data_IF_440941645332
#
_entry.id   IF_440941645332
#
_cell.length_a   1.000
_cell.length_b   1.000
_cell.length_c   1.000
_cell.angle_alpha   90.00
_cell.angle_beta   90.00
_cell.angle_gamma   90.00
#
_symmetry.space_group_name_H-M   'P 1'
#
loop_
_entity.id
_entity.type
_entity.pdbx_description
1 polymer ?
#
# COMPACT_ATOMS: atom_id res chain seq x y z
N UNK A 1 -1.71 -66.02 -16.69
CA UNK A 1 -2.37 -64.42 -17.39
C UNK A 1 -1.42 -63.00 -17.09
N UNK A 2 0.02 -63.51 -17.14
CA UNK A 2 0.79 -62.04 -16.83
C UNK A 2 1.51 -61.60 -17.78
N UNK A 3 1.64 -62.33 -19.01
CA UNK A 3 2.89 -61.56 -20.30
C UNK A 3 1.90 -61.16 -21.37
N UNK A 4 0.63 -61.54 -21.69
CA UNK A 4 -0.48 -60.81 -22.36
C UNK A 4 -1.15 -59.54 -21.87
N UNK A 5 -1.16 -59.29 -20.48
CA UNK A 5 -1.52 -57.98 -19.89
C UNK A 5 -0.92 -57.06 -20.18
N UNK A 6 0.54 -57.52 -19.60
CA UNK A 6 1.82 -56.60 -19.95
C UNK A 6 2.22 -55.99 -21.33
N UNK A 7 1.92 -56.93 -22.33
CA UNK A 7 2.34 -56.46 -24.00
C UNK A 7 1.01 -55.65 -23.78
N UNK A 8 -0.41 -55.77 -23.45
CA UNK A 8 -1.52 -55.11 -23.96
C UNK A 8 -0.74 -53.43 -23.33
N UNK A 9 -0.76 -53.41 -21.82
CA UNK A 9 -0.35 -51.78 -21.46
C UNK A 9 1.01 -51.08 -22.03
N UNK A 10 1.88 -52.32 -22.29
CA UNK A 10 3.03 -51.55 -23.52
C UNK A 10 2.42 -51.17 -24.49
N UNK A 11 1.49 -51.93 -25.70
CA UNK A 11 0.64 -51.12 -26.60
C UNK A 11 -0.21 -50.11 -26.31
N UNK A 12 -0.78 -49.99 -25.22
CA UNK A 12 -1.78 -48.77 -25.07
C UNK A 12 -1.08 -47.33 -23.93
N UNK A 13 0.56 -47.48 -24.25
CA UNK A 13 1.60 -46.62 -23.41
C UNK A 13 0.69 -46.13 -21.90
N UNK A 14 0.03 -46.91 -21.42
CA UNK A 14 -0.23 -46.68 -19.90
C UNK A 14 0.85 -46.73 -18.85
N UNK A 15 1.58 -47.61 -19.09
CA UNK A 15 3.24 -47.67 -18.69
C UNK A 15 4.13 -45.92 -18.87
N UNK A 16 4.31 -45.69 -20.22
CA UNK A 16 4.73 -44.52 -20.45
C UNK A 16 3.83 -43.22 -19.57
N UNK A 17 2.79 -43.60 -19.34
CA UNK A 17 1.99 -42.13 -19.18
C UNK A 17 2.32 -42.25 -17.05
N UNK A 18 2.51 -43.35 -17.01
CA UNK A 18 2.57 -43.90 -15.28
C UNK A 18 4.24 -43.20 -14.65
N UNK A 19 5.28 -43.62 -15.96
CA UNK A 19 6.20 -42.83 -15.81
C UNK A 19 6.46 -41.27 -15.84
N UNK A 20 5.47 -40.41 -16.92
CA UNK A 20 6.14 -39.26 -16.82
C UNK A 20 4.93 -38.96 -15.98
N UNK A 21 4.26 -39.35 -15.32
CA UNK A 21 3.46 -39.06 -14.05
C UNK A 21 4.41 -38.98 -12.51
N UNK A 22 4.89 -40.34 -12.53
CA UNK A 22 6.58 -39.68 -11.56
C UNK A 22 7.40 -38.96 -11.77
N UNK A 23 7.58 -39.10 -12.91
CA UNK A 23 8.60 -37.70 -13.08
C UNK A 23 8.27 -36.59 -13.47
N UNK A 24 6.94 -36.27 -13.47
CA UNK A 24 6.61 -34.81 -12.94
C UNK A 24 6.32 -34.91 -11.54
N UNK A 25 6.22 -35.43 -10.77
CA UNK A 25 5.83 -35.42 -9.26
C UNK A 25 7.38 -35.34 -8.45
N UNK A 26 8.72 -35.75 -9.11
CA UNK A 26 9.97 -35.60 -8.84
C UNK A 26 9.80 -34.33 -8.92
N UNK A 27 9.56 -33.73 -10.45
CA UNK A 27 10.43 -32.31 -10.80
C UNK A 27 9.34 -31.20 -9.47
N UNK A 28 8.14 -31.67 -9.86
CA UNK A 28 7.45 -30.86 -8.82
C UNK A 28 7.76 -30.92 -7.18
N UNK A 29 8.47 -31.63 -6.49
CA UNK A 29 8.73 -31.89 -5.20
C UNK A 29 9.91 -31.04 -5.30
N UNK A 30 11.09 -31.15 -6.58
CA UNK A 30 12.41 -30.58 -6.66
C UNK A 30 12.32 -29.24 -6.49
N UNK A 31 11.11 -28.34 -7.93
CA UNK A 31 10.71 -27.38 -7.65
C UNK A 31 9.94 -26.67 -6.12
N UNK A 32 9.47 -27.26 -5.59
CA UNK A 32 8.94 -26.63 -4.04
C UNK A 32 9.89 -26.75 -3.17
N UNK A 33 10.85 -27.57 -2.94
CA UNK A 33 12.12 -27.30 -2.09
C UNK A 33 13.19 -26.62 -2.40
N UNK A 34 13.30 -25.71 -3.63
CA UNK A 34 13.98 -24.83 -3.98
C UNK A 34 12.99 -23.52 -4.29
N UNK A 35 12.05 -23.51 -3.75
CA UNK A 35 10.90 -22.05 -3.50
C UNK A 35 10.94 -22.10 -2.00
N UNK A 36 11.46 -23.12 -1.32
CA UNK A 36 11.42 -23.39 0.04
C UNK A 36 12.41 -22.55 0.42
N UNK A 37 13.79 -23.10 -0.05
CA UNK A 37 14.93 -22.44 0.30
C UNK A 37 15.22 -21.03 0.01
N UNK A 38 14.71 -20.44 -1.16
CA UNK A 38 14.67 -19.64 -1.82
C UNK A 38 13.89 -18.59 -1.16
N UNK A 39 12.45 -18.83 -0.91
CA UNK A 39 11.99 -18.23 0.45
C UNK A 39 12.55 -18.27 1.95
N UNK A 40 13.53 -18.64 2.49
CA UNK A 40 13.94 -18.88 3.85
C UNK A 40 15.27 -16.98 3.73
N UNK A 41 16.37 -17.75 2.65
CA UNK A 41 16.90 -16.51 1.65
C UNK A 41 16.59 -14.88 1.97
N UNK A 42 15.62 -14.66 1.44
CA UNK A 42 14.81 -13.53 1.29
C UNK A 42 13.74 -13.16 2.44
N UNK A 43 14.05 -14.11 3.18
CA UNK A 43 13.45 -13.84 4.70
C UNK A 43 14.77 -13.05 5.38
N UNK A 44 15.82 -13.81 4.88
CA UNK A 44 16.70 -13.67 6.00
C UNK A 44 17.38 -12.16 5.96
N UNK A 45 17.69 -11.59 4.18
CA UNK A 45 17.89 -10.80 3.75
C UNK A 45 17.03 -9.53 3.99
N UNK A 46 15.50 -10.00 4.34
CA UNK A 46 14.71 -9.24 5.05
C UNK A 46 14.95 -8.44 6.39
N UNK A 47 15.84 -9.41 7.10
CA UNK A 47 16.02 -9.22 8.67
C UNK A 47 17.02 -8.62 8.70
N UNK A 48 17.72 -8.80 8.02
CA UNK A 48 19.53 -7.97 8.24
C UNK A 48 19.03 -6.39 7.30
N UNK A 49 18.08 -6.49 6.31
CA UNK A 49 17.80 -5.08 5.83
C UNK A 49 16.53 -4.28 7.10
N UNK A 50 15.87 -4.76 8.07
CA UNK A 50 15.48 -3.87 9.14
C UNK A 50 16.57 -4.10 10.27
N UNK A 51 17.79 -4.68 10.54
CA UNK A 51 18.71 -4.36 11.48
C UNK A 51 19.65 -3.32 10.67
N UNK A 52 19.73 -2.98 9.51
CA UNK A 52 20.53 -1.92 9.23
C UNK A 52 19.26 -0.59 9.10
N UNK A 53 18.47 -0.77 9.19
CA UNK A 53 17.48 0.11 9.44
C UNK A 53 17.26 1.27 11.02
N UNK A 54 17.19 0.11 11.85
CA UNK A 54 17.07 0.03 13.07
C UNK A 54 18.38 0.39 13.78
N UNK A 55 19.87 0.52 13.42
CA UNK A 55 20.87 1.19 13.60
C UNK A 55 21.25 2.19 12.88
N UNK A 56 20.56 2.83 12.06
CA UNK A 56 20.61 3.95 11.26
C UNK A 56 19.77 4.94 11.87
N UNK A 57 18.56 4.56 12.59
CA UNK A 57 17.61 5.30 13.85
C UNK A 57 18.26 5.24 15.03
N UNK A 58 19.05 4.55 15.39
CA UNK A 58 19.82 4.60 16.89
C UNK A 58 21.17 5.78 16.75
N UNK A 59 21.51 5.68 15.27
CA UNK A 59 22.60 6.68 15.31
C UNK A 59 21.95 7.88 15.39
N UNK A 60 20.84 8.51 14.47
CA UNK A 60 20.03 9.54 14.61
C UNK A 60 19.83 10.34 15.81
N UNK A 61 19.62 9.18 16.99
CA UNK A 61 19.37 9.46 18.45
C UNK A 61 20.54 10.01 19.03
N UNK A 62 21.48 9.12 19.05
CA UNK A 62 22.68 9.25 19.21
C UNK A 62 23.69 10.97 19.25
N UNK A 63 23.42 11.12 18.23
CA UNK A 63 24.02 12.42 17.90
C UNK A 63 23.00 14.31 18.60
N UNK A 64 22.49 14.00 19.08
CA UNK A 64 21.59 14.66 19.52
C UNK A 64 21.64 15.00 21.27
N UNK A 65 22.63 14.29 21.63
CA UNK A 65 23.21 14.38 23.14
C UNK A 65 24.51 15.20 23.55
N UNK A 66 24.88 16.56 23.58
CA UNK A 66 26.21 17.08 24.39
C UNK A 66 27.41 16.99 23.79
N UNK A 67 28.08 17.69 24.61
CA UNK A 67 27.79 19.16 25.12
C UNK A 67 28.41 20.56 24.71
N UNK A 68 27.53 21.77 25.02
CA UNK A 68 28.28 23.28 25.08
C UNK A 68 28.71 23.61 26.09
N UNK A 69 29.75 24.25 26.28
CA UNK A 69 30.53 24.79 27.53
C UNK A 69 30.23 25.83 27.66
N UNK A 70 29.65 26.85 29.36
CA UNK A 70 29.57 28.25 29.68
C UNK A 70 29.14 29.43 28.43
N UNK A 71 28.13 30.08 28.36
CA UNK A 71 28.31 31.47 28.87
C UNK A 71 26.73 31.83 29.94
N UNK A 72 27.21 32.35 31.19
CA UNK A 72 27.32 33.20 31.54
C UNK A 72 25.50 33.00 31.88
N UNK A 73 25.13 33.91 33.18
CA UNK A 73 23.80 33.97 33.95
C UNK A 73 22.49 34.79 33.44
N UNK A 74 21.27 34.73 33.14
CA UNK A 74 20.22 35.42 33.26
C UNK A 74 19.19 34.34 33.97
N UNK A 75 18.59 35.37 35.03
CA UNK A 75 17.85 34.55 36.20
C UNK A 75 16.36 34.65 35.50
N UNK A 76 15.65 33.48 34.99
CA UNK A 76 14.32 33.83 34.70
C UNK A 76 13.79 32.74 36.04
N UNK A 77 13.11 33.30 37.14
CA UNK A 77 12.34 33.10 37.93
C UNK A 77 11.23 31.51 37.44
N UNK A 78 11.40 30.48 37.75
CA UNK A 78 10.50 29.33 37.82
C UNK A 78 8.60 29.79 38.49
N UNK A 79 8.12 30.33 37.77
CA UNK A 79 6.93 30.37 38.19
C UNK A 79 6.34 28.95 38.73
N UNK A 80 6.00 28.44 39.43
CA UNK A 80 5.62 27.15 39.82
C UNK A 80 4.21 26.87 39.05
N UNK A 81 4.03 26.09 38.26
CA UNK A 81 2.84 25.56 37.94
C UNK A 81 1.56 25.61 38.90
N UNK A 82 0.89 26.39 39.59
CA UNK A 82 -0.52 26.14 40.24
C UNK A 82 -1.39 24.82 39.79
N UNK A 83 -1.78 23.98 40.57
CA UNK A 83 -1.72 22.69 41.24
C UNK A 83 -3.18 22.55 40.09
N UNK A 84 -3.34 23.02 39.18
CA UNK A 84 -4.81 23.44 38.58
C UNK A 84 -4.12 22.55 36.85
N UNK A 85 -3.10 22.40 36.72
CA UNK A 85 -3.06 22.34 35.15
C UNK A 85 -2.72 21.22 34.92
N UNK A 86 -2.78 20.17 35.67
CA UNK A 86 -2.69 18.63 35.79
C UNK A 86 -3.98 18.19 35.65
N UNK A 87 -5.38 18.96 35.29
CA UNK A 87 -6.49 17.85 35.17
C UNK A 87 -7.04 18.50 33.67
N UNK A 88 -6.70 19.10 32.80
CA UNK A 88 -6.61 19.52 31.47
C UNK A 88 -6.39 18.64 30.48
N UNK A 89 -7.15 17.58 29.96
CA UNK A 89 -6.79 16.71 29.18
C UNK A 89 -5.99 17.28 27.54
N UNK A 90 -5.94 18.55 27.97
CA UNK A 90 -5.50 19.35 26.45
C UNK A 90 -3.78 19.23 26.64
N UNK A 91 -3.25 18.89 25.99
CA UNK A 91 -1.83 18.67 25.95
C UNK A 91 -1.30 19.74 24.83
N UNK A 92 -1.02 21.20 25.66
CA UNK A 92 -0.62 22.14 24.84
C UNK A 92 -1.38 23.36 23.76
N UNK A 93 -0.41 24.04 23.34
CA UNK A 93 -0.68 24.93 21.86
C UNK A 93 -1.38 24.08 20.78
N UNK A 94 -0.44 23.25 20.58
CA UNK A 94 -0.22 22.16 19.46
C UNK A 94 -1.33 21.27 18.81
N UNK A 95 -2.77 21.03 19.62
CA UNK A 95 -4.12 20.68 19.54
C UNK A 95 -4.88 21.73 18.96
N UNK A 96 -4.75 23.02 19.42
CA UNK A 96 -6.09 23.80 19.13
C UNK A 96 -5.46 24.06 17.37
N UNK A 97 -6.86 23.73 17.20
CA UNK A 97 -7.37 24.21 15.45
C UNK A 97 -8.04 25.27 15.80
N UNK A 98 -7.11 26.32 14.76
CA UNK A 98 -7.28 27.70 14.44
C UNK A 98 -8.48 27.67 13.61
N UNK A 99 -8.62 29.14 12.79
CA UNK A 99 -9.59 29.52 11.86
C UNK A 99 -8.54 29.76 10.48
N UNK A 100 -7.40 29.33 11.16
CA UNK A 100 -6.47 29.58 9.78
C UNK A 100 -5.85 28.34 9.31
N UNK A 101 -5.76 27.04 9.51
CA UNK A 101 -6.06 25.45 9.14
C UNK A 101 -7.33 25.33 9.06
N UNK A 102 -8.24 26.05 8.41
CA UNK A 102 -8.99 25.46 7.71
C UNK A 102 -9.64 25.97 6.61
N UNK A 103 -8.98 25.03 5.55
CA UNK A 103 -9.36 25.38 4.17
C UNK A 103 -10.32 24.96 3.06
N UNK A 104 -11.35 25.81 2.77
CA UNK A 104 -12.33 25.72 2.46
C UNK A 104 -12.38 25.17 0.95
N UNK A 105 -11.19 25.32 0.31
CA UNK A 105 -11.03 25.19 -0.94
C UNK A 105 -10.77 23.65 -0.80
N UNK A 106 -10.07 23.34 0.06
CA UNK A 106 -10.03 21.93 -0.19
C UNK A 106 -11.20 20.71 0.25
N UNK A 107 -12.00 21.04 0.74
CA UNK A 107 -13.25 20.87 1.59
C UNK A 107 -14.10 20.95 0.09
N UNK A 108 -14.32 21.71 -0.71
CA UNK A 108 -15.05 22.03 -1.69
C UNK A 108 -14.17 20.87 -3.06
N UNK A 109 -13.36 21.06 -3.25
CA UNK A 109 -12.68 20.09 -4.44
C UNK A 109 -12.97 19.13 -3.91
N UNK A 110 -12.52 18.40 -2.58
CA UNK A 110 -13.08 16.91 -2.65
C UNK A 110 -14.77 16.91 -2.78
N UNK A 111 -16.02 17.82 -2.55
CA UNK A 111 -16.70 17.69 -2.86
C UNK A 111 -17.29 17.31 -4.47
N UNK A 112 -16.80 18.25 -5.11
CA UNK A 112 -16.51 18.55 -6.47
C UNK A 112 -16.41 17.35 -7.21
N UNK A 113 -15.09 16.96 -7.14
CA UNK A 113 -14.56 15.71 -7.19
C UNK A 113 -15.07 14.06 -6.83
N UNK A 114 -17.04 14.54 -6.75
CA UNK A 114 -17.89 13.15 -6.28
C UNK A 114 -17.78 12.91 -5.19
N UNK A 115 -17.14 13.86 -3.89
CA UNK A 115 -17.19 13.77 -2.58
C UNK A 115 -18.65 14.58 -1.78
N UNK A 116 -20.20 15.07 -2.97
CA UNK A 116 -20.75 15.44 -2.15
C UNK A 116 -21.62 14.85 -0.97
N UNK A 117 -21.82 13.55 -0.69
CA UNK A 117 -22.40 12.99 0.22
C UNK A 117 -21.58 13.16 1.44
N UNK A 118 -20.24 13.63 1.53
CA UNK A 118 -19.42 14.46 2.53
C UNK A 118 -20.21 15.12 3.55
N UNK A 119 -21.44 16.26 3.24
CA UNK A 119 -21.79 16.96 3.59
C UNK A 119 -22.81 16.35 5.06
N UNK A 120 -23.56 15.34 4.64
CA UNK A 120 -24.61 14.67 5.23
C UNK A 120 -24.11 13.83 6.25
N UNK A 121 -23.00 13.53 6.43
CA UNK A 121 -22.09 13.03 7.24
C UNK A 121 -22.27 14.11 8.81
N UNK A 122 -23.09 13.58 9.72
CA UNK A 122 -23.67 13.81 11.08
C UNK A 122 -22.94 13.30 12.63
N UNK A 123 -21.73 12.77 12.57
CA UNK A 123 -20.40 11.90 12.95
C UNK A 123 -21.13 10.83 14.15
N UNK A 124 -21.86 9.83 13.48
CA UNK A 124 -22.57 8.93 14.46
C UNK A 124 -21.16 8.21 14.72
N UNK A 125 -20.24 7.32 14.19
CA UNK A 125 -18.67 6.70 14.37
C UNK A 125 -19.19 5.08 14.51
N UNK A 126 -20.31 5.16 13.31
CA UNK A 126 -20.90 3.40 12.74
C UNK A 126 -19.62 3.12 12.00
N UNK A 127 -18.87 4.15 10.91
CA UNK A 127 -17.89 3.68 10.45
C UNK A 127 -16.60 3.37 11.33
N UNK A 128 -16.12 4.19 11.97
CA UNK A 128 -15.07 3.40 12.57
C UNK A 128 -15.29 2.51 13.34
N UNK A 129 -16.63 1.96 14.05
CA UNK A 129 -16.66 0.55 14.29
C UNK A 129 -16.73 -0.14 13.76
N UNK A 130 -17.30 0.00 12.64
CA UNK A 130 -17.17 -1.25 11.68
C UNK A 130 -15.90 -1.44 11.06
N UNK A 131 -14.94 -0.74 11.03
CA UNK A 131 -13.59 -0.43 10.23
C UNK A 131 -12.80 -1.93 10.68
N UNK A 132 -12.29 -2.57 10.08
CA UNK A 132 -11.47 -3.97 10.61
C UNK A 132 -9.70 -3.21 10.76
N UNK A 133 -9.84 -2.06 9.88
CA UNK A 133 -8.29 -1.54 10.83
C UNK A 133 -8.31 -0.63 11.85
N UNK A 134 -9.42 -0.17 11.92
CA UNK A 134 -9.41 0.70 13.21
C UNK A 134 -9.82 -0.01 14.71
N UNK A 135 -9.91 -1.47 14.55
CA UNK A 135 -9.94 -1.91 15.21
C UNK A 135 -8.19 -2.79 16.35
N UNK A 136 -7.30 -2.77 15.37
CA UNK A 136 -6.21 -2.58 15.53
C UNK A 136 -4.65 -1.57 15.58
N UNK A 137 -5.39 -0.59 14.68
CA UNK A 137 -4.94 0.77 14.63
C UNK A 137 -4.83 1.93 15.04
N UNK A 138 -4.67 3.03 15.22
CA UNK A 138 -5.17 4.46 15.45
C UNK A 138 -6.18 4.69 14.26
N UNK A 139 -6.41 4.35 13.44
CA UNK A 139 -7.14 4.83 11.83
C UNK A 139 -8.70 4.84 12.53
N UNK A 140 -8.87 6.12 12.57
CA UNK A 140 -10.46 6.56 12.78
C UNK A 140 -11.15 6.95 11.65
N UNK A 141 -11.68 6.24 11.12
CA UNK A 141 -12.78 6.92 9.84
C UNK A 141 -13.42 7.76 9.80
N UNK A 142 -13.86 8.37 11.45
CA UNK A 142 -15.22 9.30 11.93
C UNK A 142 -14.16 10.36 11.57
N UNK A 143 -12.89 10.32 12.22
CA UNK A 143 -12.26 11.59 12.14
C UNK A 143 -11.23 12.20 10.68
N UNK A 144 -11.19 11.08 10.29
CA UNK A 144 -10.91 11.28 8.83
C UNK A 144 -11.82 12.36 8.07
N UNK A 145 -13.49 11.85 7.72
CA UNK A 145 -14.26 12.55 7.44
C UNK A 145 -14.85 13.55 8.33
N UNK A 146 -14.42 13.67 9.31
CA UNK A 146 -14.63 15.28 10.33
C UNK A 146 -13.54 16.02 9.70
N UNK A 147 -11.92 16.05 9.34
CA UNK A 147 -10.94 16.67 9.11
C UNK A 147 -11.32 17.35 7.52
N UNK A 148 -12.08 15.94 6.76
CA UNK A 148 -12.21 16.46 5.30
C UNK A 148 -13.64 17.62 5.23
N UNK A 149 -14.10 17.57 6.05
CA UNK A 149 -15.78 18.18 5.92
C UNK A 149 -15.19 19.82 6.85
N UNK A 150 -14.07 19.53 7.69
CA UNK A 150 -13.91 21.06 8.28
C UNK A 150 -12.48 21.36 7.16
N UNK A 151 -11.88 20.80 6.27
CA UNK A 151 -11.10 21.59 5.32
C UNK A 151 -9.65 21.56 6.29
N UNK A 152 -9.51 20.69 6.79
CA UNK A 152 -7.98 20.61 7.77
C UNK A 152 -7.30 19.83 6.72
N UNK A 153 -6.56 20.17 5.81
CA UNK A 153 -5.86 19.65 4.40
C UNK A 153 -4.65 19.45 5.23
N UNK A 154 -3.59 19.85 6.34
CA UNK A 154 -1.96 20.10 6.56
C UNK A 154 -2.52 18.96 7.65
N UNK A 155 -3.14 18.31 8.12
CA UNK A 155 -3.82 17.79 9.13
C UNK A 155 -4.06 16.00 8.26
N UNK A 156 -4.40 16.03 6.87
CA UNK A 156 -5.46 14.25 6.44
C UNK A 156 -3.80 14.45 5.93
N UNK A 157 -3.11 15.10 4.74
CA UNK A 157 -2.32 14.58 3.82
C UNK A 157 -1.36 13.79 4.03
N UNK A 158 -0.67 14.35 5.60
CA UNK A 158 0.68 14.06 5.47
C UNK A 158 0.54 12.84 6.45
N UNK A 159 -0.90 12.12 7.15
CA UNK A 159 -1.22 11.19 7.84
C UNK A 159 -1.19 10.02 7.43
N UNK A 160 -0.78 8.96 8.08
CA UNK A 160 0.17 7.97 7.71
C UNK A 160 -1.11 6.66 7.67
N UNK A 161 -2.09 7.31 8.73
CA UNK A 161 -3.58 6.51 8.99
C UNK A 161 -4.23 6.59 7.83
N UNK A 162 -4.53 7.24 6.87
CA UNK A 162 -4.88 7.90 5.84
C UNK A 162 -4.56 6.03 4.72
N UNK A 163 -3.42 5.47 4.78
CA UNK A 163 -3.29 4.36 3.92
C UNK A 163 -4.11 3.84 4.59
N UNK A 164 -4.31 2.85 5.95
CA UNK A 164 -4.63 1.86 6.65
C UNK A 164 -6.36 1.65 6.13
N UNK A 165 -7.00 2.20 5.13
CA UNK A 165 -8.10 1.61 4.98
C UNK A 165 -7.49 1.16 3.64
N UNK A 166 -8.35 -0.18 3.75
CA UNK A 166 -7.91 -2.02 2.61
C UNK A 166 -9.46 -1.65 2.09
N UNK A 167 -10.41 -0.55 1.61
CA UNK A 167 -11.68 -0.20 0.56
C UNK A 167 -11.96 -1.28 0.99
N UNK A 168 -12.48 -2.26 2.44
CA UNK A 168 -13.63 -3.13 2.18
C UNK A 168 -14.95 -2.25 2.10
N UNK A 169 -15.35 -1.69 1.64
CA UNK A 169 -16.92 -1.01 1.84
C UNK A 169 -17.67 -0.88 3.33
N UNK A 170 -17.31 -1.75 4.28
CA UNK A 170 -18.31 -2.47 5.33
C UNK A 170 -18.45 -0.45 5.99
N UNK A 171 -17.76 0.28 5.81
CA UNK A 171 -17.98 1.73 6.70
C UNK A 171 -19.23 2.14 6.05
N UNK A 172 -19.69 2.16 4.61
CA UNK A 172 -20.13 2.86 3.57
C UNK A 172 -21.78 1.81 3.55
N UNK A 173 -21.83 0.37 3.41
CA UNK A 173 -22.77 -0.38 3.62
C UNK A 173 -23.36 -0.21 5.00
N UNK A 174 -23.11 0.53 6.13
CA UNK A 174 -23.64 0.57 7.40
C UNK A 174 -23.81 2.26 7.43
N UNK A 175 -23.50 2.97 6.71
CA UNK A 175 -24.21 4.56 6.86
C UNK A 175 -25.31 5.04 7.11
N UNK A 176 -25.75 5.18 8.24
CA UNK A 176 -27.10 5.76 8.04
C UNK A 176 -27.72 6.66 7.17
N UNK A 177 -27.03 7.41 7.23
CA UNK A 177 -26.77 8.68 6.32
C UNK A 177 -26.02 8.39 4.23
N UNK A 178 -25.87 7.45 3.94
CA UNK A 178 -25.43 6.84 2.72
C UNK A 178 -24.18 7.53 2.77
N UNK A 179 -23.74 8.03 3.20
CA UNK A 179 -21.95 8.97 3.00
C UNK A 179 -20.89 7.52 2.29
N UNK A 180 -20.93 8.33 0.68
CA UNK A 180 -19.83 7.40 -0.20
C UNK A 180 -18.22 7.38 0.89
N UNK A 181 -18.13 7.01 1.45
CA UNK A 181 -17.29 6.91 2.61
C UNK A 181 -15.43 6.24 2.30
N UNK A 182 -15.92 5.20 1.70
CA UNK A 182 -14.61 4.86 0.83
C UNK A 182 -14.39 5.49 -0.74
N UNK A 183 -15.37 6.43 -1.35
CA UNK A 183 -15.06 7.21 -2.53
C UNK A 183 -13.87 8.20 -1.88
N UNK A 184 -14.96 8.71 -0.82
CA UNK A 184 -14.08 10.37 -0.56
C UNK A 184 -12.44 9.98 0.58
N UNK A 185 -12.34 8.39 0.79
CA UNK A 185 -10.80 8.48 1.30
C UNK A 185 -10.35 8.38 -0.19
N UNK A 186 -10.66 7.50 -1.28
CA UNK A 186 -9.70 7.43 -2.01
C UNK A 186 -9.34 8.96 -3.15
N UNK A 187 -10.21 9.69 -2.92
CA UNK A 187 -10.27 11.27 -3.88
C UNK A 187 -9.16 11.84 -2.95
N UNK A 188 -9.40 12.10 -1.41
CA UNK A 188 -8.30 12.54 -0.58
C UNK A 188 -6.77 11.77 -0.55
N UNK A 189 -6.74 10.73 -0.86
CA UNK A 189 -5.58 9.76 -1.03
C UNK A 189 -4.74 10.32 -2.95
N UNK A 190 -5.70 10.51 -3.48
CA UNK A 190 -5.39 10.88 -4.84
C UNK A 190 -4.82 12.60 -4.33
N UNK A 191 -5.37 13.61 -3.84
CA UNK A 191 -4.47 14.98 -3.29
C UNK A 191 -3.64 14.59 -2.45
N UNK A 192 -3.63 13.46 -1.67
CA UNK A 192 -2.01 13.17 -0.65
C UNK A 192 -0.86 12.94 -1.97
N UNK A 193 -1.24 11.81 -2.95
CA UNK A 193 -0.68 11.71 -4.25
C UNK A 193 0.04 12.94 -4.65
N UNK A 194 -1.02 13.76 -5.11
CA UNK A 194 -0.17 14.72 -5.75
C UNK A 194 0.69 15.86 -5.00
N UNK A 195 0.21 15.70 -3.61
CA UNK A 195 1.25 16.56 -2.82
C UNK A 195 2.40 15.76 -2.35
N UNK A 196 2.54 14.56 -2.88
CA UNK A 196 4.18 13.84 -3.05
C UNK A 196 3.65 13.05 -1.47
N UNK A 197 2.87 12.64 -0.78
CA UNK A 197 2.48 11.59 0.38
C UNK A 197 2.29 10.49 -0.35
N UNK A 198 2.74 9.58 -1.08
CA UNK A 198 2.80 8.60 -2.15
C UNK A 198 3.44 7.72 -1.54
N UNK A 199 3.90 6.29 -0.88
CA UNK A 199 4.65 5.12 -0.38
C UNK A 199 5.54 4.78 -1.84
N UNK A 200 6.20 4.71 -1.97
CA UNK A 200 7.56 3.77 -2.40
C UNK A 200 7.15 2.63 -3.14
N UNK A 201 6.51 1.99 -2.73
CA UNK A 201 5.69 0.60 -3.26
C UNK A 201 4.79 0.56 -3.71
N UNK A 202 4.07 1.78 -3.69
CA UNK A 202 2.65 2.01 -4.70
C UNK A 202 3.51 2.52 -5.85
N UNK A 203 4.14 3.26 -5.60
CA UNK A 203 4.78 4.03 -7.16
C UNK A 203 5.52 2.52 -8.09
N UNK A 204 6.17 1.77 -7.12
CA UNK A 204 6.75 0.47 -7.60
C UNK A 204 5.78 -0.15 -8.95
N UNK A 205 4.47 -0.66 -7.95
CA UNK A 205 3.46 -1.08 -8.78
C UNK A 205 2.85 -0.38 -10.00
N UNK A 206 3.22 0.87 -9.57
CA UNK A 206 2.88 1.81 -10.82
C UNK A 206 3.70 1.91 -12.10
N UNK A 207 5.19 1.74 -11.67
CA UNK A 207 5.94 1.75 -12.81
C UNK A 207 6.42 0.52 -13.46
N UNK A 208 5.43 -0.84 -12.92
CA UNK A 208 5.04 -2.53 -13.09
C UNK A 208 4.45 -2.28 -14.06
N UNK A 209 3.08 -1.39 -13.97
CA UNK A 209 2.07 -1.20 -14.76
C UNK A 209 2.48 -0.54 -16.45
N UNK A 210 3.21 0.93 -15.84
CA UNK A 210 3.47 1.18 -17.20
C UNK A 210 4.72 0.22 -17.93
N UNK A 211 5.45 -0.15 -17.54
CA UNK A 211 6.52 -1.19 -18.31
C UNK A 211 5.86 -2.59 -18.94
N UNK A 212 4.62 -3.14 -18.16
CA UNK A 212 4.22 -4.43 -18.76
C UNK A 212 3.07 -4.60 -18.53
N UNK A 213 1.86 -3.38 -18.45
CA UNK A 213 0.69 -3.43 -18.31
C UNK A 213 0.40 -4.04 -17.03
N UNK A 214 0.91 -4.70 -16.14
CA UNK A 214 0.24 -5.47 -15.07
C UNK A 214 1.01 -4.81 -13.66
N UNK A 215 0.43 -4.93 -13.10
CA UNK A 215 0.81 -4.81 -11.46
C UNK A 215 1.43 -5.59 -10.94
N UNK A 216 2.05 -6.69 -11.08
CA UNK A 216 2.77 -8.15 -11.41
C UNK A 216 3.07 -8.42 -12.72
N UNK A 217 3.93 -8.44 -12.82
CA UNK A 217 4.73 -8.86 -14.50
C UNK A 217 4.82 -10.50 -14.47
N UNK A 218 4.66 -11.05 -15.09
CA UNK A 218 5.10 -12.70 -15.40
C UNK A 218 6.63 -12.62 -15.40
N UNK A 219 6.90 -13.99 -14.76
CA UNK A 219 8.32 -14.58 -14.59
C UNK A 219 8.37 -15.79 -15.22
N UNK A 220 9.76 -15.91 -15.50
CA UNK A 220 9.99 -17.48 -16.56
C UNK A 220 9.50 -18.48 -15.33
N UNK A 221 9.42 -18.74 -14.09
CA UNK A 221 8.86 -19.93 -13.19
C UNK A 221 7.07 -20.12 -13.27
N UNK A 222 6.65 -18.27 -13.51
CA UNK A 222 5.27 -18.65 -14.12
C UNK A 222 5.32 -19.22 -15.31
N UNK A 223 5.52 -19.01 -16.91
CA UNK A 223 5.65 -19.19 -17.84
C UNK A 223 5.68 -21.34 -17.62
N UNK A 224 6.42 -21.55 -17.16
CA UNK A 224 6.87 -22.55 -17.00
C UNK A 224 5.76 -23.70 -16.07
N UNK A 225 5.26 -23.10 -15.14
CA UNK A 225 4.11 -23.51 -14.32
C UNK A 225 2.87 -23.80 -15.27
N UNK A 226 2.79 -22.21 -16.19
CA UNK A 226 1.65 -22.19 -17.36
C UNK A 226 1.47 -23.53 -17.98
N UNK A 227 2.62 -24.02 -18.81
CA UNK A 227 3.16 -24.52 -19.77
C UNK A 227 2.65 -26.46 -18.69
N UNK A 228 2.86 -26.18 -17.46
CA UNK A 228 2.88 -27.51 -17.08
C UNK A 228 1.75 -27.87 -16.70
N UNK A 229 0.69 -27.00 -16.59
CA UNK A 229 -0.66 -27.13 -16.77
C UNK A 229 -1.49 -27.41 -17.55
N UNK A 230 -0.61 -27.39 -18.95
CA UNK A 230 -1.44 -26.93 -20.07
C UNK A 230 -2.08 -25.83 -20.64
N UNK A 231 -1.80 -24.84 -19.89
CA UNK A 231 -1.97 -23.44 -20.48
C UNK A 231 -0.81 -22.66 -21.17
N UNK A 232 -0.96 -21.75 -22.25
CA UNK A 232 -0.30 -21.82 -22.71
C UNK A 232 1.14 -20.49 -22.13
N UNK A 233 2.50 -20.52 -22.73
CA UNK A 233 3.37 -19.77 -21.88
C UNK A 233 2.97 -18.65 -21.39
N UNK A 234 2.66 -17.66 -22.43
CA UNK A 234 1.70 -16.39 -22.61
C UNK A 234 0.53 -16.31 -22.31
N UNK A 235 -0.22 -15.61 -21.10
CA UNK A 235 -1.44 -15.28 -21.10
C UNK A 235 -2.05 -14.00 -22.30
N UNK A 236 -3.16 -14.16 -22.48
CA UNK A 236 -3.55 -13.47 -23.71
C UNK A 236 -3.93 -12.18 -22.73
N UNK A 237 -2.94 -11.08 -22.67
CA UNK A 237 -3.14 -10.10 -22.30
C UNK A 237 -2.08 -9.00 -22.82
N UNK A 238 -1.58 -7.91 -22.26
CA UNK A 238 -0.67 -7.32 -22.61
C UNK A 238 0.96 -7.87 -22.87
N UNK A 239 1.02 -9.03 -22.41
CA UNK A 239 2.47 -10.30 -22.90
C UNK A 239 2.59 -10.26 -24.07
N UNK A 240 1.23 -10.97 -24.48
CA UNK A 240 0.63 -10.94 -25.87
C UNK A 240 0.84 -9.96 -27.03
N UNK A 241 0.04 -9.12 -26.53
CA UNK A 241 -0.36 -8.29 -27.72
C UNK A 241 0.49 -6.79 -27.24
N UNK A 242 1.40 -6.34 -27.70
CA UNK A 242 2.31 -5.72 -27.78
C UNK A 242 1.30 -4.31 -28.00
N UNK A 243 0.67 -4.36 -29.31
CA UNK A 243 -0.10 -2.60 -29.33
C UNK A 243 -1.43 -2.19 -28.34
N UNK A 244 -1.50 -3.36 -27.42
CA UNK A 244 -2.31 -3.33 -26.33
C UNK A 244 -1.29 -2.88 -25.07
N UNK A 245 -0.36 -2.71 -24.82
CA UNK A 245 0.83 -1.67 -24.18
C UNK A 245 0.66 -0.42 -24.38
N UNK A 246 0.91 -0.22 -26.01
CA UNK A 246 1.39 0.85 -26.49
C UNK A 246 0.09 1.97 -25.89
N UNK A 247 -1.28 1.70 -26.33
CA UNK A 247 -2.84 2.02 -25.65
C UNK A 247 -2.14 2.34 -24.21
N UNK A 248 -2.03 1.68 -23.31
CA UNK A 248 -2.12 1.37 -21.82
C UNK A 248 -0.45 2.70 -21.59
N UNK A 249 -0.27 2.69 -22.52
CA UNK A 249 1.12 3.65 -22.06
C UNK A 249 0.37 5.30 -22.67
N UNK A 250 -0.06 5.05 -23.53
CA UNK A 250 -0.42 6.32 -24.14
C UNK A 250 -1.58 6.96 -23.18
N UNK A 251 -2.54 6.23 -22.50
CA UNK A 251 -3.45 6.88 -21.49
C UNK A 251 -2.81 7.37 -20.75
N UNK A 252 -1.57 6.97 -19.90
CA UNK A 252 -0.61 7.06 -18.92
C UNK A 252 0.01 8.43 -19.09
N UNK A 253 0.36 8.79 -20.64
CA UNK A 253 1.24 10.17 -21.01
C UNK A 253 -0.51 10.80 -20.97
N UNK A 254 -1.31 10.47 -21.59
CA UNK A 254 -2.60 11.46 -21.65
C UNK A 254 -3.47 11.38 -20.01
N UNK A 255 -3.29 11.10 -19.44
CA UNK A 255 -3.62 11.29 -17.53
C UNK A 255 -2.55 11.62 -17.19
N UNK A 256 -1.56 11.86 -17.23
CA UNK A 256 -0.02 12.62 -16.55
C UNK A 256 0.14 11.54 -15.25
N UNK A 257 -0.05 10.48 -15.23
CA UNK A 257 0.08 9.69 -13.84
C UNK A 257 1.56 9.58 -14.17
N UNK A 258 2.53 9.06 -15.52
CA UNK A 258 3.78 9.10 -15.61
C UNK A 258 4.77 10.62 -14.33
N UNK A 259 4.18 11.24 -14.75
CA UNK A 259 4.65 12.83 -13.79
C UNK A 259 4.45 12.57 -12.39
N UNK A 260 3.20 12.02 -11.89
CA UNK A 260 2.44 12.07 -10.37
C UNK A 260 3.40 11.47 -9.91
N UNK A 261 4.18 9.90 -10.40
CA UNK A 261 4.63 9.02 -9.56
C UNK A 261 6.42 9.03 -9.85
N UNK A 262 6.73 9.77 -10.91
CA UNK A 262 8.04 10.25 -11.03
C UNK A 262 8.38 9.63 -12.01
N UNK A 263 8.18 8.88 -12.78
CA UNK A 263 8.95 7.70 -13.71
C UNK A 263 9.30 8.98 -15.12
N UNK A 264 10.59 7.74 -14.78
CA UNK A 264 11.37 8.68 -16.45
C UNK A 264 11.59 7.61 -17.32
N UNK A 265 10.77 7.95 -18.63
CA UNK A 265 10.43 7.09 -19.61
C UNK A 265 12.04 6.64 -20.66
N UNK A 266 12.88 7.84 -19.98
CA UNK A 266 14.47 6.65 -20.82
C UNK A 266 14.95 6.13 -20.18
N UNK A 267 15.52 6.11 -18.77
CA UNK A 267 15.64 4.90 -17.90
C UNK A 267 15.21 3.89 -17.53
N UNK A 268 13.78 4.38 -17.79
CA UNK A 268 12.95 3.29 -17.30
C UNK A 268 12.44 3.21 -15.52
N UNK A 269 12.87 3.97 -14.84
CA UNK A 269 13.03 3.87 -13.54
C UNK A 269 12.49 5.05 -12.98
N UNK A 270 12.29 5.03 -11.42
CA UNK A 270 11.28 6.29 -10.87
C UNK A 270 12.37 7.12 -10.42
N UNK A 271 12.57 8.41 -10.05
CA UNK A 271 12.75 9.60 -9.48
C UNK A 271 12.47 10.14 -8.37
#
# INVERSE_FOLDING_TARGET
>A
MSILERLKRILTGEEEAKEKSEEVKEKLAEAEEKVEEKSEEVKEKLAEAEEKVEEKSEEVKEAEESPKEEAEEEEIEEEKPERSDIMTLLKGEEELIRRSDIDKEFSEKVKAAGGESLEYCFQCGTCTGSCPSGRRTPYKVRQIIRKANMGLKDQILPDPTLWMCTTCYACQERCPRKVKIVDVIKLIRNEAAKAGYMSPVHKAVGSFVIKTGHGVPIDDATKQLRDAVGLGELPPTTHSFPGALEEVQKIIKTTGFDSLIGYNWETGEIE
#
